data_IF_990474194000
#
_entry.id   IF_990474194000
#
_cell.length_a   1.000
_cell.length_b   1.000
_cell.length_c   1.000
_cell.angle_alpha   90.00
_cell.angle_beta   90.00
_cell.angle_gamma   90.00
#
_symmetry.space_group_name_H-M   'P 1'
#
loop_
_entity.id
_entity.type
_entity.pdbx_description
1 polymer ?
#
# COMPACT_ATOMS: atom_id res chain seq x y z
N UNK A 1 -20.48 -28.31 11.93
CA UNK A 1 -20.18 -27.03 12.42
C UNK A 1 -18.80 -27.08 12.18
N UNK A 2 -18.73 -26.31 11.06
CA UNK A 2 -17.06 -25.84 10.71
C UNK A 2 -16.53 -25.39 12.03
N UNK A 3 -14.98 -25.99 12.62
CA UNK A 3 -14.35 -24.87 13.24
C UNK A 3 -13.64 -23.86 12.95
N UNK A 4 -13.77 -22.53 12.62
CA UNK A 4 -12.99 -21.59 11.93
C UNK A 4 -12.01 -21.70 12.78
N UNK A 5 -10.94 -22.00 12.72
CA UNK A 5 -9.37 -21.80 13.15
C UNK A 5 -8.95 -20.43 12.74
N UNK A 6 -8.35 -19.56 13.33
CA UNK A 6 -7.72 -18.35 12.76
C UNK A 6 -6.31 -19.52 12.35
N UNK A 7 -5.71 -18.61 10.83
CA UNK A 7 -4.38 -19.69 10.33
C UNK A 7 -3.44 -18.85 10.61
N UNK A 8 -2.26 -18.94 9.85
CA UNK A 8 -1.21 -17.91 9.34
C UNK A 8 -1.14 -16.75 9.73
N UNK A 9 -1.07 -15.70 10.24
CA UNK A 9 -1.06 -14.20 10.59
C UNK A 9 0.60 -13.57 9.69
N UNK A 10 -0.74 -12.45 8.79
CA UNK A 10 0.75 -11.74 8.63
C UNK A 10 0.95 -10.50 8.69
N UNK A 11 2.11 -9.81 9.27
CA UNK A 11 2.17 -8.61 9.51
C UNK A 11 3.04 -7.56 8.26
N UNK A 12 2.23 -6.17 8.27
CA UNK A 12 2.57 -5.02 7.20
C UNK A 12 3.23 -4.28 8.13
N UNK A 13 4.93 -3.87 7.80
CA UNK A 13 5.41 -2.93 8.43
C UNK A 13 6.62 -1.86 7.82
N UNK A 14 5.96 -1.22 7.93
CA UNK A 14 6.37 0.45 7.29
C UNK A 14 7.76 0.58 7.56
N UNK A 15 8.66 0.68 5.91
CA UNK A 15 10.08 0.89 6.11
C UNK A 15 10.63 2.28 6.40
N UNK A 16 9.22 3.16 5.85
CA UNK A 16 9.44 4.76 5.31
C UNK A 16 9.99 5.43 6.66
N UNK A 17 8.46 5.32 7.95
CA UNK A 17 8.64 5.95 8.95
C UNK A 17 9.43 5.40 9.96
N UNK A 18 10.25 3.87 9.77
CA UNK A 18 11.67 3.16 10.41
C UNK A 18 12.96 4.30 9.62
N UNK A 19 12.70 4.09 8.60
CA UNK A 19 14.22 5.05 7.94
C UNK A 19 14.24 6.58 8.41
N UNK A 20 13.06 6.78 8.23
CA UNK A 20 13.03 8.45 8.78
C UNK A 20 13.18 8.53 10.40
N UNK A 21 12.67 7.83 11.26
CA UNK A 21 13.23 7.47 12.62
C UNK A 21 14.54 7.27 12.96
N UNK A 22 15.52 6.73 11.83
CA UNK A 22 16.55 6.09 12.03
C UNK A 22 17.49 7.48 11.79
N UNK A 23 17.04 8.07 10.96
CA UNK A 23 17.75 9.40 10.29
C UNK A 23 18.36 9.34 9.28
N UNK A 24 17.80 8.06 9.02
CA UNK A 24 18.61 7.27 7.97
C UNK A 24 17.77 7.79 6.39
N UNK A 25 16.68 8.81 6.76
CA UNK A 25 16.27 9.21 5.68
C UNK A 25 15.64 10.67 6.23
N UNK A 26 15.18 11.50 5.02
CA UNK A 26 14.81 13.07 5.34
C UNK A 26 13.54 13.18 4.80
N UNK A 27 12.93 14.20 5.03
CA UNK A 27 11.56 14.69 4.35
C UNK A 27 11.90 15.21 3.13
N UNK A 28 13.34 15.92 3.21
CA UNK A 28 13.12 16.28 1.47
C UNK A 28 13.47 15.26 0.47
N UNK A 29 13.77 13.81 0.62
CA UNK A 29 14.09 12.28 -0.19
C UNK A 29 12.98 12.13 -0.68
N UNK A 30 11.44 12.94 -0.19
CA UNK A 30 10.15 12.76 -0.34
C UNK A 30 9.45 13.62 -1.22
N UNK A 31 9.49 13.20 -2.75
CA UNK A 31 9.22 14.56 -3.23
C UNK A 31 7.85 14.15 -4.45
N UNK A 32 7.32 14.81 -5.18
CA UNK A 32 6.07 14.50 -5.64
C UNK A 32 6.08 15.28 -7.41
N UNK A 33 5.80 15.30 -8.33
CA UNK A 33 5.70 15.72 -9.77
C UNK A 33 4.20 15.43 -10.61
N UNK A 34 3.87 15.97 -11.34
CA UNK A 34 2.29 16.07 -11.35
C UNK A 34 1.54 17.12 -11.09
N UNK A 35 -0.04 16.56 -10.77
CA UNK A 35 -0.40 17.50 -9.97
C UNK A 35 -0.22 17.61 -8.94
N UNK A 36 -0.79 19.33 -8.08
CA UNK A 36 -0.27 19.46 -6.97
C UNK A 36 -1.15 18.92 -6.04
N UNK A 37 -0.44 19.28 -4.35
CA UNK A 37 -1.52 19.39 -3.30
C UNK A 37 -2.49 20.79 -3.23
N UNK A 38 -3.79 20.49 -3.01
CA UNK A 38 -4.14 21.19 -2.32
C UNK A 38 -3.86 21.98 -1.71
N UNK A 39 -4.08 23.48 -1.65
CA UNK A 39 -3.59 24.34 -0.12
C UNK A 39 -4.24 23.74 1.42
N UNK A 40 -2.77 23.40 2.29
CA UNK A 40 -3.22 22.81 3.54
C UNK A 40 -2.75 21.75 3.71
N UNK A 41 -2.82 20.93 2.16
CA UNK A 41 -2.66 19.48 2.51
C UNK A 41 -0.64 19.19 1.77
N UNK A 42 0.31 18.31 2.37
CA UNK A 42 1.22 17.96 2.19
C UNK A 42 1.65 16.80 1.67
N UNK A 43 2.67 16.18 0.99
CA UNK A 43 2.89 14.81 0.34
C UNK A 43 3.37 14.17 1.44
N UNK A 44 4.30 14.88 2.99
CA UNK A 44 4.86 14.47 4.27
C UNK A 44 3.85 13.60 4.74
N UNK A 45 2.79 14.52 5.07
CA UNK A 45 1.38 13.81 5.67
C UNK A 45 0.87 12.28 5.68
N UNK A 46 1.66 11.88 4.56
CA UNK A 46 1.01 10.54 4.00
C UNK A 46 1.44 9.56 4.71
N UNK A 47 2.98 10.17 5.31
CA UNK A 47 3.71 9.06 6.02
C UNK A 47 3.31 9.27 7.89
N UNK A 48 2.59 10.53 8.30
CA UNK A 48 2.07 10.54 9.63
C UNK A 48 1.69 9.35 10.59
N UNK A 49 1.40 8.04 9.25
CA UNK A 49 0.69 7.00 10.52
C UNK A 49 -0.78 7.21 10.63
N UNK A 50 -1.52 8.44 10.32
CA UNK A 50 -2.73 9.12 10.98
C UNK A 50 -3.97 8.80 9.64
N UNK A 51 -4.62 7.52 9.01
CA UNK A 51 -5.49 7.31 8.20
C UNK A 51 -6.68 8.11 8.27
N UNK A 52 -7.03 8.52 8.84
CA UNK A 52 -7.69 9.80 9.13
C UNK A 52 -7.62 10.79 9.03
N UNK A 53 -6.18 11.36 8.76
CA UNK A 53 -5.61 12.74 8.18
C UNK A 53 -5.83 12.85 7.12
N UNK A 54 -6.25 13.05 6.36
CA UNK A 54 -7.09 12.80 4.63
C UNK A 54 -5.93 14.18 4.16
N UNK A 55 -5.53 13.74 3.52
CA UNK A 55 -4.56 14.76 2.12
C UNK A 55 -4.94 14.88 1.26
N UNK A 56 -5.05 16.31 0.30
CA UNK A 56 -6.02 16.09 -0.88
C UNK A 56 -4.88 16.85 -1.70
N UNK A 57 -5.25 15.89 -3.21
CA UNK A 57 -3.94 15.88 -4.17
C UNK A 57 -5.53 16.42 -5.16
N UNK A 58 -5.32 18.53 -5.79
CA UNK A 58 -5.63 19.16 -6.39
C UNK A 58 -5.98 18.37 -7.70
N UNK A 59 -6.87 17.48 -8.36
CA UNK A 59 -6.37 16.74 -9.62
C UNK A 59 -7.79 16.53 -10.33
N UNK A 60 -9.12 17.04 -9.28
CA UNK A 60 -10.21 16.69 -9.74
C UNK A 60 -10.59 18.11 -11.11
N UNK A 61 -11.05 16.84 -12.42
CA UNK A 61 -11.19 17.32 -13.62
C UNK A 61 -10.06 17.30 -14.50
N UNK A 62 -9.10 17.04 -13.99
CA UNK A 62 -7.64 17.21 -14.95
C UNK A 62 -7.56 15.56 -15.47
N UNK A 63 -6.46 15.72 -15.96
CA UNK A 63 -6.17 14.18 -16.57
C UNK A 63 -4.43 14.28 -16.48
N UNK A 64 -3.75 15.37 -15.46
CA UNK A 64 -2.24 15.21 -14.68
C UNK A 64 -2.18 14.53 -14.28
N UNK A 65 -1.73 13.40 -13.70
CA UNK A 65 -1.18 12.14 -13.11
C UNK A 65 -0.79 12.89 -11.71
N UNK A 66 -0.36 12.42 -10.59
CA UNK A 66 -0.08 12.34 -9.15
C UNK A 66 1.46 11.30 -9.46
N UNK A 67 2.69 12.01 -8.90
CA UNK A 67 3.61 11.03 -8.63
C UNK A 67 4.20 11.42 -7.42
N UNK A 68 4.36 10.30 -6.47
CA UNK A 68 5.01 10.49 -5.30
C UNK A 68 6.07 9.53 -5.45
N UNK A 69 7.67 10.26 -4.85
CA UNK A 69 8.84 9.74 -5.54
C UNK A 69 9.18 9.61 -4.15
N UNK A 70 10.39 8.62 -3.35
CA UNK A 70 10.61 8.02 -2.35
C UNK A 70 12.51 8.06 -2.51
N UNK A 71 13.08 8.46 -2.41
CA UNK A 71 14.64 7.94 -2.36
C UNK A 71 14.91 7.38 -0.96
N UNK A 72 15.33 6.32 -0.90
CA UNK A 72 16.14 5.12 0.07
C UNK A 72 17.32 5.24 0.22
N UNK A 73 17.97 5.90 -0.94
CA UNK A 73 19.24 5.65 -1.44
C UNK A 73 20.40 5.81 -0.57
N UNK A 74 20.06 6.62 0.73
CA UNK A 74 20.56 6.95 2.25
C UNK A 74 20.66 5.75 3.05
N UNK A 75 19.55 5.17 2.93
CA UNK A 75 19.96 3.35 3.74
C UNK A 75 20.74 2.21 3.01
N UNK A 76 22.35 2.87 2.53
CA UNK A 76 23.21 1.40 1.86
C UNK A 76 23.78 0.75 2.59
N UNK A 77 22.98 0.23 3.66
CA UNK A 77 23.86 -0.90 4.10
C UNK A 77 22.43 -1.84 4.51
N UNK A 78 20.95 -1.35 4.82
CA UNK A 78 19.54 -2.09 5.08
C UNK A 78 19.56 -2.49 3.50
N UNK A 79 19.15 -3.58 3.04
CA UNK A 79 18.40 -3.79 2.35
C UNK A 79 17.10 -3.92 2.52
N UNK A 80 16.33 -2.89 1.88
CA UNK A 80 15.28 -2.27 1.87
C UNK A 80 14.37 -3.27 0.97
N UNK A 81 14.02 -4.48 1.68
CA UNK A 81 12.97 -5.49 0.57
C UNK A 81 11.88 -5.15 0.83
N UNK A 82 11.63 -3.51 0.74
CA UNK A 82 9.94 -3.64 0.43
C UNK A 82 8.98 -4.50 -0.28
N UNK A 83 8.37 -5.05 -0.27
CA UNK A 83 7.34 -6.39 -0.74
C UNK A 83 5.76 -5.78 -1.01
N UNK A 84 5.36 -4.89 -0.10
CA UNK A 84 3.96 -4.24 -0.01
C UNK A 84 3.61 -2.69 -0.16
N UNK A 85 2.65 -2.16 -0.76
CA UNK A 85 2.09 -1.15 -0.37
C UNK A 85 0.55 -1.00 -0.08
N UNK A 86 0.34 -0.53 1.42
CA UNK A 86 -1.13 0.02 1.51
C UNK A 86 -1.05 1.42 1.58
N UNK A 87 -2.33 1.56 1.05
CA UNK A 87 -3.01 2.79 1.12
C UNK A 87 -4.06 3.26 1.78
N UNK A 88 -4.32 3.72 2.83
CA UNK A 88 -5.03 4.08 4.06
C UNK A 88 -6.15 5.13 4.15
N UNK A 89 -7.36 5.17 3.91
CA UNK A 89 -8.06 6.36 4.09
C UNK A 89 -8.13 6.97 2.82
N UNK A 90 -8.52 6.38 1.78
CA UNK A 90 -8.53 7.17 0.21
C UNK A 90 -10.05 7.37 -0.24
N UNK A 91 -10.17 7.80 -1.27
CA UNK A 91 -10.81 8.10 -2.01
C UNK A 91 -11.02 7.93 -3.56
N UNK A 92 -10.04 6.86 -3.43
CA UNK A 92 -9.23 6.28 -5.08
C UNK A 92 -10.43 5.76 -6.28
N UNK A 93 -11.51 5.42 -5.57
CA UNK A 93 -12.45 4.63 -6.26
C UNK A 93 -13.63 5.98 -6.79
N UNK A 94 -13.97 6.90 -5.93
CA UNK A 94 -14.55 7.64 -6.34
C UNK A 94 -13.89 8.87 -7.34
N UNK A 95 -12.71 8.85 -7.02
CA UNK A 95 -12.02 9.78 -7.78
C UNK A 95 -11.46 8.76 -9.58
N UNK A 96 -11.88 8.05 -9.63
CA UNK A 96 -11.79 7.35 -11.24
C UNK A 96 -10.01 7.32 -11.03
N UNK A 97 -9.27 6.93 -10.23
CA UNK A 97 -8.06 6.77 -10.25
C UNK A 97 -7.51 5.09 -10.71
N UNK A 98 -6.52 5.03 -10.95
CA UNK A 98 -5.30 3.65 -10.90
C UNK A 98 -4.18 4.19 -10.86
N UNK A 99 -3.59 3.03 -10.35
CA UNK A 99 -2.43 3.28 -9.16
C UNK A 99 -0.86 1.87 -10.36
N UNK A 100 -0.09 2.27 -10.30
CA UNK A 100 1.13 1.59 -10.42
C UNK A 100 2.24 1.74 -9.41
N UNK A 101 3.00 1.05 -9.04
CA UNK A 101 4.45 1.17 -8.49
C UNK A 101 5.33 0.75 -9.44
N UNK A 102 6.58 1.68 -9.32
CA UNK A 102 7.40 1.56 -10.16
C UNK A 102 8.78 1.22 -8.92
N UNK A 103 9.90 1.13 -9.10
CA UNK A 103 11.10 1.09 -8.09
C UNK A 103 12.31 0.82 -9.31
N UNK A 104 12.93 1.44 -9.08
CA UNK A 104 14.48 1.87 -10.14
C UNK A 104 16.00 2.22 -9.26
N UNK A 105 17.22 1.65 -9.65
CA UNK A 105 18.30 2.16 -9.47
C UNK A 105 18.15 4.19 -9.55
N UNK A 106 17.87 4.65 -10.46
CA UNK A 106 18.02 5.95 -10.64
C UNK A 106 16.82 6.86 -10.31
N UNK A 107 17.00 8.11 -9.89
CA UNK A 107 15.96 9.13 -9.54
C UNK A 107 15.07 9.35 -10.64
N UNK A 108 15.95 9.44 -11.90
CA UNK A 108 15.09 9.51 -13.16
C UNK A 108 13.38 8.54 -13.73
N UNK A 109 13.97 6.95 -13.10
CA UNK A 109 13.03 6.33 -13.68
C UNK A 109 12.89 6.29 -14.89
N UNK A 110 14.29 6.12 -15.36
CA UNK A 110 14.69 5.87 -16.86
C UNK A 110 14.57 4.75 -17.66
N UNK A 111 14.57 3.75 -16.81
CA UNK A 111 14.69 2.40 -17.02
C UNK A 111 13.96 1.34 -15.57
N UNK A 112 12.48 1.75 -15.06
CA UNK A 112 12.28 1.51 -14.36
C UNK A 112 12.76 -0.70 -13.73
N UNK A 113 13.42 -0.94 -12.86
CA UNK A 113 13.57 -2.43 -12.33
C UNK A 113 14.71 -2.43 -12.92
N UNK A 114 15.87 -1.42 -13.76
CA UNK A 114 17.04 -2.25 -14.35
C UNK A 114 16.60 -2.38 -15.74
N UNK A 115 15.63 -2.89 -16.06
CA UNK A 115 15.18 -3.21 -17.01
C UNK A 115 14.12 -2.52 -17.79
N UNK A 116 13.18 -1.60 -17.32
CA UNK A 116 12.30 -0.92 -17.86
C UNK A 116 11.19 -2.36 -17.42
N UNK A 117 11.01 -3.11 -16.21
CA UNK A 117 10.01 -4.00 -15.94
C UNK A 117 8.83 -3.57 -15.32
N UNK A 118 7.90 -3.88 -15.78
CA UNK A 118 6.63 -3.80 -14.45
C UNK A 118 6.43 -4.78 -13.25
N UNK A 119 6.07 -3.98 -12.46
CA UNK A 119 5.67 -4.92 -10.87
C UNK A 119 4.95 -5.81 -10.56
N UNK A 120 4.59 -6.58 -11.21
CA UNK A 120 3.66 -7.60 -11.19
C UNK A 120 3.16 -7.43 -9.43
N UNK A 121 1.62 -7.15 -9.41
CA UNK A 121 0.96 -7.20 -7.68
C UNK A 121 0.82 -8.46 -7.73
N UNK A 122 0.79 -8.85 -6.51
CA UNK A 122 0.07 -10.03 -5.68
C UNK A 122 -0.74 -9.96 -4.39
N UNK A 123 -1.30 -10.93 -3.82
CA UNK A 123 -1.79 -10.91 -2.84
C UNK A 123 -2.42 -9.66 -2.66
N UNK A 124 -3.97 -9.34 -3.87
CA UNK A 124 -4.33 -8.00 -3.97
C UNK A 124 -5.28 -7.85 -3.32
N UNK A 125 -5.81 -7.10 -2.22
CA UNK A 125 -6.86 -6.59 -1.18
C UNK A 125 -7.48 -5.22 -1.48
N UNK A 126 -8.87 -4.95 -2.15
CA UNK A 126 -9.60 -4.01 -2.59
C UNK A 126 -8.80 -3.07 -3.84
N UNK A 127 -8.27 -3.84 -4.59
CA UNK A 127 -7.27 -3.56 -6.17
C UNK A 127 -8.25 -4.32 -6.86
N UNK A 128 -8.07 -4.01 -8.02
CA UNK A 128 -8.38 -4.78 -9.27
C UNK A 128 -7.16 -5.79 -9.63
N UNK A 129 -7.10 -6.71 -10.07
CA UNK A 129 -6.39 -6.88 -10.78
C UNK A 129 -5.34 -6.12 -11.96
N UNK A 130 -4.14 -5.96 -11.89
CA UNK A 130 -3.53 -5.91 -12.98
C UNK A 130 -4.32 -5.95 -14.60
N UNK A 131 -4.46 -5.28 -15.35
CA UNK A 131 -5.05 -5.37 -16.27
C UNK A 131 -5.08 -4.38 -17.32
N UNK A 132 -4.85 -4.21 -18.64
CA UNK A 132 -4.91 -3.22 -19.86
C UNK A 132 -6.15 -2.87 -19.69
N UNK A 133 -6.14 -1.54 -19.72
CA UNK A 133 -6.82 -0.05 -19.57
C UNK A 133 -6.87 0.13 -20.95
N UNK A 134 -7.67 0.52 -21.30
CA UNK A 134 -7.93 1.35 -22.90
C UNK A 134 -7.68 2.62 -22.99
N UNK A 135 -6.47 2.91 -23.79
CA UNK A 135 -6.39 4.76 -23.57
C UNK A 135 -7.79 5.44 -24.07
N UNK A 136 -7.94 4.26 -25.27
CA UNK A 136 -9.35 4.98 -26.20
C UNK A 136 -8.40 5.95 -27.40
N UNK A 137 -7.85 5.48 -27.37
CA UNK A 137 -6.28 6.46 -28.63
C UNK A 137 -5.82 5.30 -29.54
N UNK A 138 -5.33 5.49 -30.47
CA UNK A 138 -4.77 4.37 -31.88
C UNK A 138 -3.22 5.32 -31.82
N UNK A 139 -2.30 4.44 -32.23
CA UNK A 139 -1.32 5.05 -32.93
C UNK A 139 -1.61 5.63 -34.27
N UNK A 140 -1.37 6.49 -34.64
CA UNK A 140 -1.28 7.51 -35.71
C UNK A 140 -0.28 7.29 -36.78
N UNK A 141 0.02 6.58 -36.77
CA UNK A 141 1.75 6.04 -37.59
C UNK A 141 1.81 4.78 -37.68
N UNK A 142 2.67 3.72 -38.63
CA UNK A 142 2.95 2.80 -38.76
C UNK A 142 4.46 2.62 -38.27
N UNK A 143 4.58 2.31 -36.94
CA UNK A 143 5.67 1.76 -36.45
C UNK A 143 6.87 0.88 -36.73
N UNK A 144 8.47 1.13 -37.13
CA UNK A 144 8.52 -0.19 -36.87
C UNK A 144 9.62 -0.66 -35.77
N UNK A 145 10.65 -2.05 -35.85
CA UNK A 145 10.72 -2.18 -34.69
C UNK A 145 11.77 -1.35 -34.06
N UNK A 146 12.51 -0.28 -34.72
CA UNK A 146 13.51 0.72 -34.45
C UNK A 146 12.78 2.01 -33.71
N UNK A 147 11.93 2.56 -34.00
CA UNK A 147 10.83 3.39 -33.63
C UNK A 147 11.00 3.65 -32.02
N UNK A 148 11.51 4.77 -31.90
CA UNK A 148 11.28 5.37 -30.06
C UNK A 148 10.40 6.33 -29.78
N UNK A 149 9.76 6.49 -31.26
CA UNK A 149 8.92 7.83 -30.90
C UNK A 149 7.65 7.39 -31.66
N UNK A 150 6.63 7.60 -30.51
CA UNK A 150 4.66 7.07 -30.99
C UNK A 150 4.24 8.41 -31.14
N UNK A 151 3.18 8.42 -32.55
CA UNK A 151 2.52 9.74 -32.95
C UNK A 151 1.31 9.19 -32.87
N UNK A 152 0.06 9.81 -31.46
CA UNK A 152 -1.06 9.16 -31.05
C UNK A 152 -1.82 10.12 -32.07
N UNK A 153 -3.37 10.01 -31.78
CA UNK A 153 -4.50 10.67 -32.67
C UNK A 153 -3.90 12.29 -32.17
N UNK A 154 -4.56 13.26 -32.51
CA UNK A 154 -4.30 14.26 -32.71
C UNK A 154 -5.39 14.95 -31.20
N UNK A 155 -4.76 15.91 -30.73
CA UNK A 155 -5.33 15.86 -28.98
C UNK A 155 -5.19 14.69 -27.83
N UNK A 156 -4.70 13.80 -28.50
CA UNK A 156 -4.87 12.39 -27.14
C UNK A 156 -3.53 12.56 -27.03
N UNK A 157 -2.52 13.07 -26.57
CA UNK A 157 -0.83 12.81 -26.16
C UNK A 157 -1.22 13.15 -24.62
N UNK A 158 -2.05 14.26 -24.70
CA UNK A 158 -2.22 14.80 -23.06
C UNK A 158 -2.75 13.75 -22.09
N UNK A 159 -3.47 12.50 -22.94
CA UNK A 159 -4.04 11.09 -22.10
C UNK A 159 -2.40 10.06 -21.22
N UNK A 160 -1.55 10.71 -21.72
CA UNK A 160 -0.08 9.76 -21.49
C UNK A 160 0.86 10.69 -20.20
N UNK A 161 1.34 10.50 -19.42
CA UNK A 161 2.67 10.67 -18.95
C UNK A 161 3.89 10.10 -18.91
N UNK A 162 4.70 10.78 -18.56
CA UNK A 162 6.12 10.22 -18.24
C UNK A 162 6.27 9.16 -17.21
N UNK A 163 6.40 7.68 -17.88
CA UNK A 163 6.41 6.89 -16.31
C UNK A 163 5.39 5.67 -16.86
N UNK A 164 4.51 6.27 -17.90
CA UNK A 164 3.23 5.07 -18.21
C UNK A 164 4.28 4.22 -18.61
N UNK A 165 3.57 2.87 -18.32
CA UNK A 165 3.72 1.61 -19.14
C UNK A 165 2.36 1.72 -20.17
N UNK A 166 3.03 1.39 -21.51
CA UNK A 166 1.91 1.69 -22.51
C UNK A 166 1.99 0.18 -23.44
N UNK A 167 0.85 -0.46 -23.61
CA UNK A 167 0.75 -1.82 -24.44
C UNK A 167 0.00 -1.97 -25.79
N UNK A 168 0.94 -2.09 -26.99
CA UNK A 168 0.60 -2.43 -28.08
C UNK A 168 0.43 -3.38 -28.49
N UNK A 169 -0.78 -4.37 -29.04
CA UNK A 169 -0.53 -5.90 -29.22
C UNK A 169 0.04 -6.46 -27.98
N UNK A 170 1.08 -7.19 -28.64
CA UNK A 170 1.92 -7.98 -27.21
C UNK A 170 3.22 -7.35 -26.73
N UNK A 171 3.84 -6.03 -27.07
CA UNK A 171 4.64 -5.21 -26.83
C UNK A 171 4.50 -4.47 -25.59
N UNK A 172 5.08 -4.61 -24.87
CA UNK A 172 5.01 -3.21 -23.71
C UNK A 172 6.60 -2.37 -23.98
N UNK A 173 5.82 -0.88 -23.94
CA UNK A 173 7.07 -0.21 -23.69
C UNK A 173 6.65 1.15 -22.49
N UNK A 174 7.79 1.59 -22.38
CA UNK A 174 7.89 2.83 -21.24
C UNK A 174 7.73 3.75 -21.73
N UNK A 175 6.94 5.04 -21.15
CA UNK A 175 6.86 6.29 -21.94
C UNK A 175 8.39 6.86 -20.88
N UNK A 176 8.80 7.83 -21.92
CA UNK A 176 10.19 8.62 -20.94
C UNK A 176 9.68 10.35 -21.07
N UNK A 177 9.19 10.41 -22.55
CA UNK A 177 8.35 12.00 -22.27
C UNK A 177 6.97 11.76 -22.99
N UNK A 178 6.24 12.84 -23.14
CA UNK A 178 5.77 13.10 -24.04
C UNK A 178 5.18 15.06 -24.37
N UNK A 179 5.45 14.92 -25.71
CA UNK A 179 5.55 15.96 -26.11
C UNK A 179 3.86 16.36 -27.24
N UNK A 180 2.90 17.16 -26.91
CA UNK A 180 1.92 17.07 -28.09
C UNK A 180 1.18 15.49 -28.13
N UNK A 181 1.21 15.55 -29.40
CA UNK A 181 0.71 14.08 -29.52
C UNK A 181 1.89 13.06 -29.73
N UNK A 182 2.78 13.15 -29.41
CA UNK A 182 4.22 12.52 -29.62
C UNK A 182 4.79 11.78 -28.37
N UNK A 183 4.87 10.58 -28.55
CA UNK A 183 5.61 9.74 -26.99
C UNK A 183 6.76 9.37 -27.58
N UNK A 184 7.60 9.54 -26.44
CA UNK A 184 8.95 9.25 -26.90
C UNK A 184 9.09 7.90 -25.84
N UNK A 185 9.12 6.87 -26.15
CA UNK A 185 9.24 5.43 -25.46
C UNK A 185 10.35 4.74 -25.22
N UNK A 186 10.66 3.94 -24.21
CA UNK A 186 11.54 2.32 -24.29
C UNK A 186 10.93 1.21 -24.80
N UNK A 187 11.42 1.37 -25.90
CA UNK A 187 10.38 -0.26 -26.78
C UNK A 187 11.06 -1.69 -25.58
N UNK A 188 10.00 -2.39 -26.33
CA UNK A 188 10.70 -3.59 -25.42
C UNK A 188 10.84 -3.79 -23.57
N UNK A 189 9.96 -3.40 -22.95
CA UNK A 189 9.62 -3.33 -21.70
C UNK A 189 9.33 -4.52 -21.37
N UNK A 190 9.76 -5.06 -19.72
CA UNK A 190 9.27 -6.11 -19.39
C UNK A 190 9.08 -7.37 -20.25
N UNK A 191 10.41 -7.63 -20.76
CA UNK A 191 11.47 -8.86 -21.71
C UNK A 191 9.89 -9.46 -22.98
N UNK A 192 8.87 -8.08 -23.24
CA UNK A 192 8.63 -8.17 -24.41
C UNK A 192 9.33 -7.65 -25.77
N UNK A 193 9.11 -8.31 -27.33
CA UNK A 193 9.56 -8.40 -28.18
C UNK A 193 9.75 -6.86 -28.55
N UNK A 194 10.47 -6.15 -29.24
CA UNK A 194 9.84 -4.80 -30.40
C UNK A 194 9.40 -5.45 -31.90
N UNK A 195 8.13 -5.15 -32.18
CA UNK A 195 7.18 -5.55 -32.80
C UNK A 195 7.00 -4.09 -34.28
N UNK A 196 6.83 -4.50 -35.36
CA UNK A 196 5.83 -3.38 -36.05
C UNK A 196 4.65 -3.49 -35.88
N UNK A 197 4.31 -2.23 -35.80
CA UNK A 197 2.76 -1.85 -35.75
C UNK A 197 2.48 -1.11 -36.79
N UNK A 198 0.39 -1.43 -37.07
CA UNK A 198 0.21 -0.92 -38.12
C UNK A 198 -0.50 0.59 -37.67
N UNK A 199 -0.50 1.32 -38.51
CA UNK A 199 -1.78 2.60 -38.60
C UNK A 199 -2.92 2.12 -37.38
N UNK A 200 -3.42 3.18 -36.83
CA UNK A 200 -4.43 2.31 -36.06
C UNK A 200 -4.82 1.76 -35.26
N UNK A 201 -3.70 0.77 -34.61
CA UNK A 201 -3.44 -0.17 -33.99
C UNK A 201 -4.36 0.58 -32.67
N UNK A 202 -4.84 0.42 -31.49
CA UNK A 202 -4.84 0.06 -30.13
C UNK A 202 -3.90 0.46 -29.06
N UNK A 203 -3.72 1.46 -28.24
CA UNK A 203 -2.62 1.50 -27.21
C UNK A 203 -3.88 1.32 -26.05
N UNK A 204 -2.90 1.07 -25.22
CA UNK A 204 -3.90 0.26 -23.64
C UNK A 204 -2.58 0.71 -22.71
N UNK A 205 -3.34 1.13 -21.53
CA UNK A 205 -2.18 1.18 -20.16
C UNK A 205 -1.65 -0.01 -19.43
N UNK A 206 -1.08 -0.36 -19.27
CA UNK A 206 -0.69 -1.38 -18.48
C UNK A 206 -0.01 -1.28 -17.10
N UNK A 207 0.05 -2.48 -16.59
CA UNK A 207 0.58 -2.42 -14.82
C UNK A 207 -0.35 -1.37 -14.62
N UNK A 208 -1.12 -0.86 -14.20
CA UNK A 208 -2.06 -0.54 -13.31
C UNK A 208 -2.81 -1.09 -12.72
N UNK A 209 -3.22 -0.92 -11.36
CA UNK A 209 -4.16 -1.58 -10.91
C UNK A 209 -5.42 -0.40 -10.58
N UNK A 210 -6.49 -0.74 -11.03
CA UNK A 210 -8.03 0.52 -9.90
C UNK A 210 -8.31 -0.20 -9.03
N UNK A 211 -8.70 0.86 -7.80
CA UNK A 211 -8.91 0.83 -6.37
C UNK A 211 -10.84 -0.07 -6.71
N UNK A 212 -11.30 -1.25 -5.90
CA UNK A 212 -12.31 -1.54 -5.87
C UNK A 212 -13.33 -0.60 -5.10
N UNK A 213 -12.83 -0.29 -4.30
CA UNK A 213 -13.46 0.48 -2.83
C UNK A 213 -13.00 1.47 -2.49
N UNK A 214 -13.70 2.89 -2.02
CA UNK A 214 -12.84 3.66 -1.23
C UNK A 214 -13.10 2.89 0.50
N UNK A 215 -11.63 3.84 0.45
CA UNK A 215 -10.86 3.25 2.24
C UNK A 215 -9.68 2.88 2.76
N UNK A 216 -9.37 1.49 2.03
CA UNK A 216 -8.18 1.12 2.28
C UNK A 216 -7.89 -0.17 1.12
N UNK A 217 -6.51 -0.19 0.78
CA UNK A 217 -6.19 -1.08 -0.15
C UNK A 217 -5.14 -1.42 0.18
N UNK A 218 -4.49 -2.46 -0.51
CA UNK A 218 -3.07 -3.42 -0.32
C UNK A 218 -3.21 -3.73 -1.70
N UNK A 219 -1.23 -4.09 -1.91
CA UNK A 219 -0.90 -5.01 -2.58
C UNK A 219 0.29 -5.25 -2.38
N UNK A 220 0.83 -6.66 -2.51
CA UNK A 220 1.99 -7.23 -1.93
C UNK A 220 2.63 -7.18 -3.98
N UNK A 221 3.99 -7.41 -3.79
CA UNK A 221 4.79 -7.64 -4.71
C UNK A 221 6.42 -8.56 -4.36
N UNK A 222 6.93 -8.76 -5.35
CA UNK A 222 8.16 -9.71 -5.23
C UNK A 222 9.22 -8.24 -4.38
N UNK A 223 10.01 -8.64 -3.45
CA UNK A 223 10.94 -7.85 -2.65
C UNK A 223 12.15 -7.48 -3.67
N UNK A 224 12.51 -5.97 -3.54
CA UNK A 224 13.19 -5.71 -4.50
C UNK A 224 14.52 -5.36 -3.89
N UNK A 225 15.40 -5.95 -4.30
CA UNK A 225 16.89 -5.50 -3.72
C UNK A 225 17.98 -5.09 -4.70
N UNK A 226 18.51 -3.97 -4.05
CA UNK A 226 19.03 -2.88 -4.67
C UNK A 226 18.45 -1.74 -5.41
N UNK A 227 17.42 -1.68 -4.88
CA UNK A 227 16.63 -0.28 -6.13
C UNK A 227 16.52 0.84 -4.75
N UNK A 228 16.69 2.14 -5.49
CA UNK A 228 17.00 2.97 -4.19
C UNK A 228 15.40 3.92 -4.56
N UNK A 229 15.17 4.18 -5.27
CA UNK A 229 13.92 4.66 -5.56
C UNK A 229 12.45 4.27 -5.89
N UNK A 230 11.95 4.58 -5.17
CA UNK A 230 10.16 4.18 -5.19
C UNK A 230 9.27 4.92 -5.68
N UNK A 231 8.49 5.27 -6.72
CA UNK A 231 7.63 5.61 -7.41
C UNK A 231 6.10 5.05 -6.91
N UNK A 232 5.47 6.07 -6.88
CA UNK A 232 3.72 5.49 -6.72
C UNK A 232 3.21 6.29 -7.58
N UNK A 233 2.65 6.22 -9.09
CA UNK A 233 2.24 6.66 -10.26
C UNK A 233 0.36 6.63 -9.85
N UNK A 234 -0.17 7.54 -9.30
CA UNK A 234 -1.60 7.86 -9.63
C UNK A 234 -2.54 8.57 -10.85
N UNK A 235 -2.57 8.19 -11.89
CA UNK A 235 -3.23 8.45 -13.13
C UNK A 235 -5.23 8.28 -13.23
N UNK A 236 -5.56 9.17 -13.77
CA UNK A 236 -6.65 9.04 -14.09
C UNK A 236 -7.71 7.52 -14.38
N UNK A 237 -8.53 6.85 -14.39
CA UNK A 237 -8.48 5.42 -14.75
C UNK A 237 -9.03 5.25 -16.32
N UNK A 238 -8.94 6.16 -17.09
CA UNK A 238 -9.30 6.37 -18.49
C UNK A 238 -10.63 6.12 -18.63
N UNK A 239 -11.80 5.88 -17.68
CA UNK A 239 -13.24 5.58 -18.11
C UNK A 239 -13.81 6.93 -18.17
N UNK A 240 -13.66 8.05 -18.51
CA UNK A 240 -14.42 9.52 -19.08
C UNK A 240 -13.30 10.45 -19.18
N UNK A 241 -13.43 10.48 -20.41
CA UNK A 241 -12.52 11.70 -20.59
C UNK A 241 -11.00 11.96 -20.51
N UNK A 242 -10.55 10.83 -19.74
CA UNK A 242 -9.33 10.69 -19.32
C UNK A 242 -8.90 11.72 -17.87
N UNK A 243 -9.52 12.00 -17.48
CA UNK A 243 -9.47 13.20 -16.20
C UNK A 243 -10.16 12.35 -15.01
N UNK A 244 -9.47 12.93 -13.95
CA UNK A 244 -10.13 12.69 -12.41
C UNK A 244 -11.53 12.89 -12.15
N UNK A 245 -12.64 12.15 -11.50
CA UNK A 245 -14.05 12.53 -11.03
C UNK A 245 -13.87 13.61 -10.10
N UNK A 246 -13.03 13.46 -9.67
CA UNK A 246 -12.99 14.83 -8.29
C UNK A 246 -11.43 14.31 -7.49
N UNK A 247 -11.17 15.54 -6.44
CA UNK A 247 -9.54 15.47 -6.01
C UNK A 247 -9.86 14.10 -5.41
N UNK A 248 -8.15 13.77 -5.61
CA UNK A 248 -7.73 12.57 -4.57
C UNK A 248 -7.90 12.53 -3.49
N UNK A 249 -8.02 11.98 -2.27
CA UNK A 249 -7.99 12.07 -0.81
C UNK A 249 -7.13 10.64 -0.55
N UNK A 250 -5.90 10.81 0.09
CA UNK A 250 -5.36 9.96 0.73
C UNK A 250 -5.13 9.96 1.76
N UNK A 251 -5.37 9.44 3.13
CA UNK A 251 -4.81 9.05 4.47
C UNK A 251 -3.77 8.96 5.15
N UNK A 252 -2.84 7.80 4.69
CA UNK A 252 -1.66 7.32 5.09
C UNK A 252 -1.30 6.37 3.54
N UNK A 253 0.07 6.55 3.77
CA UNK A 253 0.99 5.15 2.78
C UNK A 253 1.94 4.90 3.60
N UNK A 254 1.62 3.33 3.41
CA UNK A 254 2.39 2.54 3.89
C UNK A 254 3.37 1.29 3.04
N UNK A 255 4.78 1.64 3.20
CA UNK A 255 5.81 0.85 2.09
C UNK A 255 6.62 0.29 3.05
N UNK A 256 6.70 -0.82 2.70
CA UNK A 256 7.60 -1.63 3.54
C UNK A 256 7.77 -3.44 3.28
N UNK A 257 7.91 -3.85 4.67
CA UNK A 257 7.88 -5.48 4.49
C UNK A 257 6.74 -5.97 4.94
N UNK A 258 6.16 -7.55 4.65
CA UNK A 258 5.73 -8.45 4.94
C UNK A 258 6.18 -9.20 5.52
N UNK A 259 6.06 -9.55 6.62
CA UNK A 259 6.60 -10.87 7.37
C UNK A 259 5.28 -12.00 7.28
N UNK A 260 5.50 -12.88 7.25
CA UNK A 260 3.85 -13.97 7.55
C UNK A 260 4.52 -14.98 8.87
N UNK A 261 3.96 -15.52 9.69
CA UNK A 261 4.37 -16.62 10.68
C UNK A 261 4.39 -17.87 10.34
N UNK A 262 5.49 -18.51 10.31
CA UNK A 262 5.70 -19.81 10.32
C UNK A 262 4.69 -20.63 10.85
N UNK A 263 4.15 -20.31 11.68
CA UNK A 263 2.55 -21.17 12.06
C UNK A 263 1.61 -20.66 12.50
N UNK A 264 0.09 -21.24 12.39
CA UNK A 264 -1.05 -20.77 13.73
C UNK A 264 -0.60 -20.13 14.99
N UNK A 265 -1.01 -19.25 15.17
CA UNK A 265 -1.36 -19.14 16.88
C UNK A 265 -1.53 -20.50 17.43
N UNK A 266 -1.28 -20.42 19.27
CA UNK A 266 -1.94 -21.19 19.64
C UNK A 266 -3.31 -21.06 19.85
N UNK A 267 -4.39 -22.05 20.31
CA UNK A 267 -5.97 -21.76 20.48
C UNK A 267 -6.62 -21.21 21.57
N UNK A 268 -5.58 -20.49 22.24
CA UNK A 268 -6.08 -19.49 23.61
C UNK A 268 -6.03 -18.67 22.84
N UNK A 269 -6.30 -18.31 21.77
CA UNK A 269 -6.72 -16.56 21.28
C UNK A 269 -7.80 -15.46 21.80
N UNK A 270 -7.56 -14.65 21.96
CA UNK A 270 -8.59 -13.72 22.70
C UNK A 270 -9.01 -12.30 21.84
N UNK A 271 -10.22 -12.43 21.28
CA UNK A 271 -10.44 -11.07 20.87
C UNK A 271 -11.27 -10.50 21.83
N UNK A 272 -11.37 -9.16 22.01
CA UNK A 272 -11.90 -8.67 22.90
C UNK A 272 -12.28 -7.10 21.76
N UNK A 273 -13.71 -6.72 22.51
CA UNK A 273 -14.05 -5.54 22.31
C UNK A 273 -14.08 -4.83 23.01
N UNK A 274 -13.37 -3.59 23.21
CA UNK A 274 -13.05 -2.57 24.29
C UNK A 274 -14.57 -1.01 23.26
N UNK A 275 -15.09 -1.10 24.43
CA UNK A 275 -15.69 0.19 24.59
C UNK A 275 -15.05 1.17 25.57
N UNK A 276 -13.98 1.87 25.29
CA UNK A 276 -12.98 2.49 26.35
C UNK A 276 -13.55 4.23 26.24
N UNK A 277 -14.18 4.43 25.13
CA UNK A 277 -15.49 5.68 24.58
C UNK A 277 -16.15 5.97 25.67
N UNK A 278 -17.18 4.87 26.20
CA UNK A 278 -18.32 4.71 26.91
C UNK A 278 -18.38 5.01 28.22
N UNK A 279 -19.04 5.89 28.40
CA UNK A 279 -18.77 6.43 30.15
C UNK A 279 -20.63 6.70 30.89
N UNK A 280 -20.47 5.90 32.19
CA UNK A 280 -21.47 5.55 32.55
C UNK A 280 -21.60 6.63 33.88
N UNK A 281 -23.04 7.40 34.17
CA UNK A 281 -22.78 8.02 35.47
C UNK A 281 -24.45 7.17 36.02
N UNK A 282 -24.41 7.06 37.55
CA UNK A 282 -25.77 6.83 38.45
C UNK A 282 -25.92 8.22 39.10
N UNK A 283 -27.16 8.66 38.65
CA UNK A 283 -28.00 10.06 39.47
C UNK A 283 -27.85 9.05 40.83
N UNK A 284 -28.32 10.51 41.51
CA UNK A 284 -28.94 9.83 42.78
C UNK A 284 -29.79 9.08 43.20
N UNK A 285 -31.05 9.07 41.99
CA UNK A 285 -32.33 8.32 42.40
C UNK A 285 -32.06 7.21 41.54
N UNK A 286 -30.75 6.85 41.14
CA UNK A 286 -30.60 5.03 40.50
C UNK A 286 -30.47 5.04 39.07
N UNK A 287 -31.41 6.06 38.20
CA UNK A 287 -30.93 6.27 37.17
C UNK A 287 -29.35 6.37 36.24
N UNK A 288 -29.23 5.28 35.42
CA UNK A 288 -28.21 5.55 34.56
C UNK A 288 -28.00 6.45 33.03
N UNK A 289 -27.29 7.50 32.93
CA UNK A 289 -27.09 7.93 32.17
C UNK A 289 -25.60 7.79 31.36
N UNK A 290 -25.64 7.32 30.27
CA UNK A 290 -24.57 6.97 29.25
C UNK A 290 -23.93 7.66 28.56
N UNK A 291 -22.85 7.65 27.81
CA UNK A 291 -22.31 8.77 26.85
C UNK A 291 -21.02 7.65 25.99
N UNK A 292 -20.77 8.03 25.03
CA UNK A 292 -19.92 7.69 23.92
C UNK A 292 -19.17 8.95 23.42
N UNK A 293 -18.24 8.77 23.28
CA UNK A 293 -17.43 9.91 21.99
C UNK A 293 -16.95 8.98 20.83
N UNK A 294 -17.47 7.81 21.55
CA UNK A 294 -16.45 6.97 20.18
C UNK A 294 -17.41 5.46 20.21
N UNK A 295 -17.21 4.83 19.59
CA UNK A 295 -17.99 3.19 19.77
C UNK A 295 -17.55 3.01 18.19
N UNK A 296 -17.28 2.90 17.38
CA UNK A 296 -16.80 1.91 16.31
C UNK A 296 -15.03 2.53 15.91
N UNK A 297 -14.56 1.43 15.84
CA UNK A 297 -13.24 1.31 14.75
C UNK A 297 -13.24 2.73 13.74
N UNK A 298 -12.38 2.62 13.07
CA UNK A 298 -12.14 4.10 12.13
C UNK A 298 -12.88 3.65 10.99
N UNK A 299 -13.54 4.94 10.77
CA UNK A 299 -14.33 4.96 9.53
C UNK A 299 -13.54 4.61 8.06
N UNK A 300 -12.73 4.59 8.27
CA UNK A 300 -12.05 4.47 6.87
C UNK A 300 -11.05 2.78 6.71
N UNK A 301 -11.67 2.46 7.69
CA UNK A 301 -11.14 1.21 7.47
C UNK A 301 -12.51 -0.14 7.47
N UNK A 302 -13.57 0.45 7.94
CA UNK A 302 -14.80 -0.30 7.98
C UNK A 302 -15.32 -0.30 6.82
N UNK A 303 -15.93 -1.47 5.85
CA UNK A 303 -16.47 -1.05 4.39
C UNK A 303 -17.03 -0.15 4.33
N UNK A 304 -17.28 0.15 3.03
CA UNK A 304 -16.92 1.02 1.95
C UNK A 304 -17.90 2.12 2.21
N UNK A 305 -17.84 3.57 2.25
CA UNK A 305 -18.43 4.63 1.93
C UNK A 305 -18.88 4.51 0.55
N UNK A 306 -18.74 3.51 -0.45
CA UNK A 306 -19.63 3.20 -1.65
C UNK A 306 -21.25 2.63 -1.47
N UNK A 307 -21.46 2.38 -0.33
CA UNK A 307 -22.47 2.05 0.22
C UNK A 307 -23.69 3.05 0.90
N UNK A 308 -22.75 3.98 1.08
CA UNK A 308 -23.33 5.19 1.61
C UNK A 308 -24.75 5.85 0.67
N UNK A 309 -24.96 5.09 -0.55
CA UNK A 309 -26.56 5.52 -0.77
C UNK A 309 -27.91 4.67 0.51
N UNK A 310 -27.23 3.94 1.07
CA UNK A 310 -28.05 3.44 2.13
C UNK A 310 -28.12 4.55 3.40
N UNK A 311 -29.28 4.42 3.03
CA UNK A 311 -29.91 5.20 4.84
C UNK A 311 -29.60 4.96 5.98
N UNK A 312 -29.07 3.63 5.89
CA UNK A 312 -28.38 3.38 6.97
C UNK A 312 -27.12 3.73 7.14
N UNK A 313 -26.39 4.22 6.55
CA UNK A 313 -24.63 4.86 7.09
C UNK A 313 -24.40 5.18 8.05
N UNK A 314 -25.56 5.61 8.57
CA UNK A 314 -25.47 6.44 10.28
C UNK A 314 -25.35 5.33 11.62
N UNK A 315 -25.73 3.91 10.84
CA UNK A 315 -26.35 2.93 12.27
C UNK A 315 -24.88 2.01 12.41
N UNK A 316 -23.72 2.14 11.55
CA UNK A 316 -23.04 0.99 11.55
C UNK A 316 -22.06 0.62 12.69
N UNK A 317 -22.56 -0.16 12.66
CA UNK A 317 -22.05 -1.33 13.94
C UNK A 317 -21.08 -0.06 15.06
N UNK A 318 -21.54 0.13 16.37
CA UNK A 318 -20.44 0.65 16.73
C UNK A 318 -19.82 -0.47 17.91
N UNK A 319 -18.82 -1.23 17.32
CA UNK A 319 -18.09 -2.50 17.64
C UNK A 319 -17.03 -2.42 18.93
N UNK A 320 -16.64 -0.76 19.26
CA UNK A 320 -15.74 -0.64 19.80
C UNK A 320 -14.38 -1.22 19.40
N UNK A 321 -12.93 -0.72 19.89
CA UNK A 321 -11.55 -1.34 19.20
C UNK A 321 -11.69 -2.55 19.11
N UNK A 322 -10.95 -3.25 18.72
CA UNK A 322 -10.79 -4.91 18.66
C UNK A 322 -9.55 -4.76 19.20
N UNK A 323 -9.18 -5.62 20.46
CA UNK A 323 -8.36 -6.21 21.16
C UNK A 323 -7.54 -7.56 20.82
N UNK A 324 -6.80 -8.22 20.22
CA UNK A 324 -6.64 -9.27 19.63
C UNK A 324 -5.03 -9.53 20.96
N UNK A 325 -5.05 -10.73 21.65
CA UNK A 325 -4.16 -11.95 22.18
C UNK A 325 -3.59 -12.87 21.47
N UNK A 326 -2.67 -13.37 20.92
CA UNK A 326 -2.50 -14.26 20.48
C UNK A 326 -1.21 -15.01 20.64
N UNK A 327 -0.78 -16.39 21.28
CA UNK A 327 0.49 -17.12 22.02
C UNK A 327 0.77 -17.64 20.80
N UNK A 328 2.50 -17.40 20.32
CA UNK A 328 2.76 -18.84 19.53
C UNK A 328 3.74 -19.57 20.68
N UNK A 329 3.87 -21.35 21.33
CA UNK A 329 4.65 -21.57 21.86
C UNK A 329 5.93 -22.16 20.99
N UNK A 330 6.07 -22.38 19.74
CA UNK A 330 6.60 -23.37 19.00
C UNK A 330 7.50 -22.38 17.49
N UNK A 331 8.19 -21.29 17.94
CA UNK A 331 8.78 -20.67 17.10
C UNK A 331 10.25 -20.80 16.65
N UNK A 332 10.50 -21.46 16.19
CA UNK A 332 12.41 -21.86 15.91
C UNK A 332 13.26 -20.14 15.73
N UNK A 333 14.29 -20.78 15.98
CA UNK A 333 15.49 -19.61 16.66
C UNK A 333 15.83 -18.89 15.38
N UNK A 334 16.02 -19.31 14.12
CA UNK A 334 15.74 -18.78 13.10
C UNK A 334 14.41 -17.71 12.70
N UNK A 335 13.46 -17.74 12.99
CA UNK A 335 12.18 -17.16 12.68
C UNK A 335 12.11 -16.16 13.93
N UNK A 336 12.60 -15.97 15.08
CA UNK A 336 12.63 -15.05 15.99
C UNK A 336 13.90 -14.22 15.92
N UNK A 337 15.23 -15.27 15.93
CA UNK A 337 16.17 -13.59 15.64
C UNK A 337 17.08 -14.44 14.39
N UNK A 338 17.63 -12.86 14.10
CA UNK A 338 18.20 -12.81 12.93
C UNK A 338 19.85 -13.94 13.38
N UNK A 339 20.46 -14.57 12.37
CA UNK A 339 21.94 -15.12 12.51
C UNK A 339 22.94 -14.76 13.27
N UNK A 340 22.74 -13.24 13.21
CA UNK A 340 23.76 -12.52 13.73
C UNK A 340 23.68 -11.44 14.82
N UNK A 341 22.59 -12.09 15.75
CA UNK A 341 21.74 -10.98 16.56
C UNK A 341 22.72 -10.24 17.79
N UNK A 342 23.99 -10.87 17.66
CA UNK A 342 25.01 -10.59 19.31
C UNK A 342 24.78 -9.06 19.24
N UNK A 343 24.86 -8.26 18.79
CA UNK A 343 24.84 -6.32 19.09
C UNK A 343 23.28 -5.82 18.62
N UNK A 344 23.38 -5.01 19.34
CA UNK A 344 22.01 -4.13 19.65
C UNK A 344 22.20 -3.18 18.22
N UNK A 345 23.16 -4.09 16.96
CA UNK A 345 23.72 -3.15 15.77
C UNK A 345 22.56 -3.67 14.84
N UNK A 346 21.90 -2.86 14.07
CA UNK A 346 21.75 -2.64 12.78
C UNK A 346 21.63 -3.58 11.62
N UNK A 347 21.83 -4.67 12.12
CA UNK A 347 21.01 -5.72 10.96
C UNK A 347 20.14 -6.15 10.95
N UNK A 348 19.12 -5.10 10.45
CA UNK A 348 17.98 -4.97 10.49
C UNK A 348 17.21 -5.86 9.42
N UNK A 349 18.26 -6.10 7.91
CA UNK A 349 18.21 -6.76 6.95
C UNK A 349 17.01 -8.25 6.84
N UNK A 350 16.71 -8.45 7.99
CA UNK A 350 16.61 -9.63 7.83
C UNK A 350 14.81 -10.07 8.39
N UNK A 351 14.38 -11.15 7.95
CA UNK A 351 13.20 -10.99 7.63
C UNK A 351 12.71 -12.08 9.38
N UNK A 352 13.08 -11.57 10.22
CA UNK A 352 12.96 -12.40 11.58
C UNK A 352 11.67 -11.57 12.45
N UNK A 353 11.27 -12.11 13.35
CA UNK A 353 9.84 -11.12 13.68
C UNK A 353 10.48 -10.23 14.61
N UNK A 354 11.60 -10.21 15.54
CA UNK A 354 12.30 -9.61 16.19
C UNK A 354 12.58 -7.96 15.16
N UNK A 355 13.19 -8.44 14.60
CA UNK A 355 13.63 -7.09 13.96
C UNK A 355 12.49 -6.05 13.29
N UNK A 356 11.85 -7.04 12.68
CA UNK A 356 10.66 -6.53 11.91
C UNK A 356 9.23 -5.96 13.11
N UNK A 357 8.53 -7.00 13.98
CA UNK A 357 7.49 -6.59 14.84
C UNK A 357 8.37 -5.37 15.93
N UNK A 358 9.51 -6.13 16.22
CA UNK A 358 9.54 -5.18 17.95
C UNK A 358 10.54 -3.92 17.18
N UNK A 359 11.64 -4.10 16.52
CA UNK A 359 13.06 -3.17 16.39
C UNK A 359 12.44 -2.00 15.87
N UNK A 360 11.71 -2.39 14.45
CA UNK A 360 11.32 -1.33 13.15
C UNK A 360 9.61 -0.52 13.59
N UNK A 361 9.13 -1.29 14.57
CA UNK A 361 7.78 -0.96 14.96
C UNK A 361 8.46 0.16 16.86
N UNK A 362 9.46 0.15 16.74
CA UNK A 362 9.63 0.89 18.24
C UNK A 362 8.76 0.04 19.47
N UNK A 363 8.85 -1.34 19.58
CA UNK A 363 7.97 -2.01 20.52
C UNK A 363 6.50 -1.27 20.55
N UNK A 364 6.12 -1.05 19.21
CA UNK A 364 4.33 -0.76 19.29
C UNK A 364 4.27 0.93 18.87
N UNK A 365 5.34 1.86 19.08
CA UNK A 365 5.36 2.60 18.32
C UNK A 365 4.41 3.53 17.49
N UNK A 366 4.92 2.77 16.35
CA UNK A 366 4.41 2.75 14.80
C UNK A 366 3.61 1.63 14.84
N UNK A 367 2.27 2.22 13.98
CA UNK A 367 1.26 0.92 14.39
C UNK A 367 1.86 0.22 12.74
N UNK A 368 0.95 -0.99 12.78
CA UNK A 368 1.01 -2.10 11.69
C UNK A 368 -0.28 -2.47 10.90
N UNK A 369 -0.43 -2.80 10.07
CA UNK A 369 -1.56 -3.57 8.94
C UNK A 369 -1.27 -5.17 9.79
N UNK A 370 -2.15 -5.68 10.29
CA UNK A 370 -2.21 -7.05 10.59
C UNK A 370 -3.53 -7.88 10.13
N UNK A 371 -3.09 -8.77 9.31
CA UNK A 371 -3.78 -9.59 8.47
C UNK A 371 -4.00 -11.06 9.58
N UNK A 372 -4.87 -11.13 10.63
CA UNK A 372 -4.72 -12.42 11.57
C UNK A 372 -5.12 -13.65 10.76
N UNK A 373 -5.65 -13.95 9.48
CA UNK A 373 -6.21 -15.16 9.44
C UNK A 373 -6.20 -14.89 7.76
N UNK A 374 -4.51 -15.35 6.95
CA UNK A 374 -4.44 -14.79 5.61
C UNK A 374 -5.70 -16.03 4.76
N UNK A 375 -6.14 -17.40 5.34
CA UNK A 375 -6.48 -18.05 4.52
C UNK A 375 -7.94 -18.31 4.41
N UNK A 376 -8.49 -16.39 5.19
CA UNK A 376 -9.81 -16.31 5.09
C UNK A 376 -10.25 -15.92 3.84
N UNK A 377 -11.54 -16.99 3.10
CA UNK A 377 -11.84 -16.73 1.32
C UNK A 377 -12.27 -14.79 1.84
N UNK A 378 -12.49 -14.36 2.70
CA UNK A 378 -12.81 -13.01 2.80
C UNK A 378 -11.76 -12.04 3.14
N UNK A 379 -11.00 -11.72 2.77
CA UNK A 379 -9.93 -11.24 2.93
C UNK A 379 -9.83 -9.81 3.84
N UNK A 380 -10.98 -9.26 3.50
CA UNK A 380 -11.37 -8.04 4.22
C UNK A 380 -11.61 -8.13 5.79
N UNK A 381 -12.11 -8.70 5.99
CA UNK A 381 -12.60 -8.97 6.83
C UNK A 381 -11.35 -9.67 8.55
N UNK A 382 -10.68 -9.93 7.94
CA UNK A 382 -9.18 -10.38 8.50
C UNK A 382 -8.30 -9.58 8.74
N UNK A 383 -8.24 -7.89 8.46
CA UNK A 383 -7.20 -6.96 8.84
C UNK A 383 -7.44 -6.16 9.70
N UNK A 384 -6.46 -5.46 10.45
CA UNK A 384 -6.68 -5.12 11.59
C UNK A 384 -5.46 -3.83 11.23
N UNK A 385 -5.58 -2.35 11.52
CA UNK A 385 -4.82 -1.61 12.04
C UNK A 385 -4.41 -1.50 13.05
N UNK A 386 -3.40 -1.18 13.74
CA UNK A 386 -3.50 -1.76 15.19
C UNK A 386 -1.91 -1.30 15.70
N UNK A 387 -1.29 -1.20 17.29
CA UNK A 387 -0.31 -1.25 17.57
C UNK A 387 0.03 -2.67 18.25
N UNK A 388 1.04 -3.13 18.71
CA UNK A 388 1.60 -3.79 19.46
C UNK A 388 1.32 -3.14 21.06
N UNK A 389 0.49 -4.07 21.47
CA UNK A 389 0.33 -3.59 23.12
C UNK A 389 0.89 -4.17 24.35
N UNK A 390 2.17 -4.88 23.91
CA UNK A 390 2.88 -5.45 24.92
C UNK A 390 4.17 -5.71 24.69
N UNK A 391 5.13 -5.72 25.69
CA UNK A 391 6.73 -5.56 25.26
C UNK A 391 6.58 -7.14 25.14
N UNK A 392 7.09 -7.39 24.10
CA UNK A 392 7.11 -8.50 23.62
C UNK A 392 7.83 -9.30 24.22
N UNK A 393 8.30 -10.74 25.16
CA UNK A 393 8.79 -11.68 25.77
C UNK A 393 9.24 -12.78 24.93
N UNK A 394 9.91 -13.30 24.72
CA UNK A 394 10.71 -14.47 24.43
C UNK A 394 11.08 -15.75 25.16
N UNK A 395 10.16 -16.56 25.70
CA UNK A 395 10.96 -17.45 26.22
C UNK A 395 11.32 -18.83 25.92
N UNK A 396 12.65 -19.31 25.60
CA UNK A 396 13.34 -20.39 25.55
C UNK A 396 12.46 -21.67 25.89
N UNK A 397 11.45 -21.97 25.16
CA UNK A 397 10.79 -23.73 25.90
C UNK A 397 11.40 -24.81 25.05
N UNK A 398 12.83 -25.18 24.58
CA UNK A 398 13.24 -25.93 24.42
C UNK A 398 14.43 -25.66 23.59
N UNK A 399 15.55 -26.69 22.95
CA UNK A 399 16.86 -25.92 22.18
C UNK A 399 16.43 -25.50 20.93
N UNK A 400 16.88 -24.23 20.71
CA UNK A 400 16.25 -23.55 19.19
C UNK A 400 14.96 -23.56 19.13
N UNK A 401 14.06 -23.43 20.13
CA UNK A 401 12.54 -23.46 20.07
C UNK A 401 12.07 -22.29 21.31
N UNK A 402 11.25 -21.01 20.60
CA UNK A 402 10.45 -19.87 21.41
C UNK A 402 9.42 -20.06 21.80
N UNK A 403 9.30 -19.11 22.72
CA UNK A 403 7.54 -19.09 22.98
C UNK A 403 7.22 -17.45 23.49
N UNK A 404 6.27 -16.92 22.76
CA UNK A 404 5.59 -15.28 22.77
C UNK A 404 4.64 -15.47 22.64
N UNK A 405 3.98 -14.26 23.86
CA UNK A 405 2.43 -13.52 23.62
C UNK A 405 2.68 -12.04 23.02
N UNK A 406 1.83 -12.37 21.80
CA UNK A 406 1.29 -10.64 21.26
C UNK A 406 0.25 -10.50 21.34
N UNK A 407 0.34 -9.28 21.65
CA UNK A 407 -1.14 -8.49 22.17
C UNK A 407 -1.01 -6.95 21.06
N UNK A 408 -2.43 -7.03 20.14
CA UNK A 408 -2.55 -6.25 19.42
C UNK A 408 -4.11 -5.33 19.85
N UNK A 409 -3.82 -4.08 19.73
CA UNK A 409 -5.00 -3.20 19.85
C UNK A 409 -5.08 -2.18 18.39
N UNK A 410 -6.22 -2.45 18.25
CA UNK A 410 -7.16 -1.45 16.73
C UNK A 410 -6.53 0.13 17.73
N UNK A 411 -6.22 0.46 16.26
CA UNK A 411 -5.62 2.76 16.32
C UNK A 411 -7.24 2.85 15.03
N UNK A 412 -7.50 4.10 15.27
CA UNK A 412 -8.08 5.05 14.79
C UNK A 412 -7.71 5.89 13.82
#
# INVERSE_FOLDING_TARGET
MSYQRIKTPKIYIDNINWLLSQGKMASTDITSSGASMLAGSSIHEFFDMKPSNLQTIDCGGASAGFKLKIDTTIATNASQDSNFIAILGHNLKTAGAKLSIQIDDSSSFSSPQGNGDLIPMTDIVNFDAQADIDTLTNIAETLTTTDTTITVQSSHGGRFSEGDFIKINNEIMYVDSVSNDVLVVDRHSSNTTATTHTNGTSIFFTGYSAPQLNGWSLASFSAITDNNFIRLVIDPDGSSDDTFAEDVQIGAIIIGEMHEFPSSPDLDIKKKFLYDGVKKQTSMGGQTYSHATYLKGANWFLEPFANATSTSAGLHTKTGRLALDMGFSYLQDNVVYPAEYFGRGETQASNQLLPNLVHKTHAGMFPILLQYDKDTATANDSFLWCRLNNEPSFTQVANEVWSTNLSFLEEF
#
